data_IF_573180971383
#
_entry.id   IF_573180971383
#
_cell.length_a   1.000
_cell.length_b   1.000
_cell.length_c   1.000
_cell.angle_alpha   90.00
_cell.angle_beta   90.00
_cell.angle_gamma   90.00
#
_symmetry.space_group_name_H-M   'P 1'
#
loop_
_entity.id
_entity.type
_entity.pdbx_description
1 polymer ?
#
# COMPACT_ATOMS: atom_id res chain seq x y z
N UNK A 1 -72.25 60.31 -32.80
CA UNK A 1 -70.98 60.44 -32.49
C UNK A 1 -70.48 59.07 -31.60
N UNK A 2 -69.91 58.38 -32.83
CA UNK A 2 -69.11 57.12 -32.19
C UNK A 2 -67.70 57.12 -31.98
N UNK A 3 -67.29 56.50 -30.61
CA UNK A 3 -65.99 56.44 -30.48
C UNK A 3 -65.60 54.71 -30.54
N UNK A 4 -64.88 54.29 -31.33
CA UNK A 4 -64.06 53.29 -31.49
C UNK A 4 -62.53 52.92 -30.74
N UNK A 5 -63.02 51.84 -29.75
CA UNK A 5 -61.51 51.72 -28.85
C UNK A 5 -61.42 50.30 -29.74
N UNK A 6 -59.94 50.72 -29.76
CA UNK A 6 -59.35 49.48 -30.74
C UNK A 6 -58.89 48.60 -29.15
N UNK A 7 -58.79 47.64 -28.86
CA UNK A 7 -58.05 47.01 -28.03
C UNK A 7 -56.76 46.34 -28.88
N UNK A 8 -55.64 46.89 -28.44
CA UNK A 8 -54.50 46.22 -28.16
C UNK A 8 -53.89 45.13 -27.44
N UNK A 9 -54.15 43.75 -27.80
CA UNK A 9 -53.58 42.63 -27.48
C UNK A 9 -52.07 42.85 -27.52
N UNK A 10 -51.22 42.76 -26.22
CA UNK A 10 -50.23 42.77 -26.19
C UNK A 10 -49.79 41.35 -25.92
N UNK A 11 -49.43 40.33 -26.47
CA UNK A 11 -48.56 39.58 -26.58
C UNK A 11 -47.21 39.15 -25.37
N UNK A 12 -47.37 39.27 -24.37
CA UNK A 12 -45.72 38.76 -23.25
C UNK A 12 -45.26 37.53 -24.11
N UNK A 13 -44.44 37.51 -24.40
CA UNK A 13 -43.36 35.91 -24.96
C UNK A 13 -42.63 35.99 -23.74
N UNK A 14 -42.60 35.12 -22.58
CA UNK A 14 -42.30 35.05 -21.88
C UNK A 14 -41.42 33.61 -22.26
N UNK A 15 -39.84 34.09 -22.78
CA UNK A 15 -38.90 33.52 -23.40
C UNK A 15 -37.94 32.50 -21.53
N UNK A 16 -38.32 31.57 -21.98
CA UNK A 16 -38.32 30.19 -20.70
C UNK A 16 -36.26 29.83 -20.79
N UNK A 17 -35.56 30.43 -20.44
CA UNK A 17 -34.09 30.38 -20.49
C UNK A 17 -33.87 29.69 -19.42
N UNK A 18 -34.09 27.72 -19.89
CA UNK A 18 -33.33 26.57 -19.32
C UNK A 18 -31.81 27.23 -19.35
N UNK A 19 -31.09 27.20 -18.12
CA UNK A 19 -29.79 27.18 -17.91
C UNK A 19 -29.50 25.82 -17.67
N UNK A 20 -28.95 25.05 -18.43
CA UNK A 20 -28.57 23.17 -18.48
C UNK A 20 -27.65 23.44 -17.71
N UNK A 21 -27.38 23.26 -16.36
CA UNK A 21 -25.98 23.28 -15.74
C UNK A 21 -25.79 21.16 -15.97
N UNK A 22 -24.98 21.66 -16.98
CA UNK A 22 -24.42 20.32 -17.58
C UNK A 22 -23.06 20.34 -16.09
N UNK A 23 -23.35 19.48 -15.30
CA UNK A 23 -22.58 18.49 -14.53
C UNK A 23 -21.82 18.22 -15.72
N UNK A 24 -20.39 18.63 -15.71
CA UNK A 24 -19.10 17.75 -16.07
C UNK A 24 -18.83 17.00 -15.09
N UNK A 25 -19.48 16.06 -14.91
CA UNK A 25 -18.63 14.97 -14.37
C UNK A 25 -17.20 14.53 -15.23
N UNK A 26 -16.21 14.66 -13.70
CA UNK A 26 -14.97 14.86 -14.50
C UNK A 26 -14.37 13.55 -14.98
N UNK A 27 -14.41 12.54 -15.58
CA UNK A 27 -14.10 10.99 -16.47
C UNK A 27 -12.65 10.95 -15.37
N UNK A 28 -12.05 11.59 -14.67
CA UNK A 28 -10.85 11.66 -13.94
C UNK A 28 -10.74 10.81 -12.82
N UNK A 29 -11.96 10.51 -12.27
CA UNK A 29 -12.71 9.22 -11.35
C UNK A 29 -12.40 8.23 -11.51
N UNK A 30 -12.61 7.54 -13.03
CA UNK A 30 -12.79 6.46 -13.51
C UNK A 30 -11.70 5.39 -14.00
N UNK A 31 -10.62 6.25 -13.67
CA UNK A 31 -9.34 5.40 -14.44
C UNK A 31 -8.69 4.93 -13.34
N UNK A 32 -8.38 3.87 -13.58
CA UNK A 32 -7.69 2.35 -12.49
C UNK A 32 -6.10 3.19 -12.37
N UNK A 33 -5.68 3.76 -11.26
CA UNK A 33 -4.00 4.05 -10.67
C UNK A 33 -3.19 2.72 -10.64
N UNK A 34 -2.58 2.42 -11.30
CA UNK A 34 -1.26 1.21 -11.11
C UNK A 34 -0.54 1.63 -10.38
N UNK A 35 0.03 1.50 -9.29
CA UNK A 35 1.29 2.31 -8.31
C UNK A 35 1.96 1.22 -8.35
N UNK A 36 3.54 0.91 -9.07
CA UNK A 36 4.23 -0.80 -8.71
C UNK A 36 4.74 -0.35 -7.07
N UNK A 37 5.06 -1.29 -6.26
CA UNK A 37 5.56 -0.65 -5.39
C UNK A 37 6.86 -1.71 -5.48
N UNK A 38 6.96 -3.24 -5.52
CA UNK A 38 8.37 -4.43 -5.44
C UNK A 38 8.34 -4.88 -6.83
N UNK A 39 9.31 -4.92 -7.56
CA UNK A 39 9.71 -6.48 -8.97
C UNK A 39 11.21 -6.18 -7.93
N UNK A 40 11.20 -7.80 -7.52
CA UNK A 40 12.48 -7.74 -7.27
C UNK A 40 12.87 -9.63 -7.57
N UNK A 41 14.13 -10.14 -7.64
CA UNK A 41 14.64 -11.19 -8.30
C UNK A 41 15.78 -10.94 -7.09
N UNK A 42 15.84 -10.56 -5.91
CA UNK A 42 16.91 -10.69 -4.75
C UNK A 42 16.67 -10.31 -3.60
N UNK A 43 16.80 -10.25 -2.48
CA UNK A 43 16.63 -9.95 -1.26
C UNK A 43 17.17 -8.95 -1.05
N UNK A 44 17.26 -8.04 0.12
CA UNK A 44 17.55 -6.59 0.47
C UNK A 44 19.12 -6.95 0.33
N UNK A 45 19.80 -8.16 1.03
CA UNK A 45 21.11 -7.90 0.91
C UNK A 45 21.71 -8.89 -0.26
N UNK A 46 20.85 -8.53 -1.45
CA UNK A 46 21.42 -8.94 -2.86
C UNK A 46 21.40 -10.26 -3.41
N UNK A 47 21.08 -11.38 -2.32
CA UNK A 47 21.03 -12.85 -2.26
C UNK A 47 20.14 -13.10 -3.57
N UNK A 48 20.08 -13.96 -4.37
CA UNK A 48 19.12 -14.33 -5.06
C UNK A 48 18.10 -15.35 -4.53
N UNK A 49 16.46 -14.82 -4.44
CA UNK A 49 14.86 -15.40 -4.20
C UNK A 49 15.34 -16.97 -4.54
N UNK A 50 15.20 -18.05 -3.66
CA UNK A 50 14.41 -19.04 -4.01
C UNK A 50 13.80 -19.64 -3.40
N UNK A 51 12.34 -20.10 -4.25
CA UNK A 51 11.30 -20.98 -3.46
C UNK A 51 11.88 -22.10 -3.01
N UNK A 52 11.21 -22.67 -1.53
CA UNK A 52 11.27 -23.62 -1.23
C UNK A 52 10.25 -24.52 -2.08
N UNK A 53 10.83 -26.18 -2.12
CA UNK A 53 10.40 -27.62 -2.52
C UNK A 53 9.24 -27.67 -2.05
N UNK A 54 8.26 -28.68 -2.38
CA UNK A 54 7.19 -28.58 -1.42
C UNK A 54 5.95 -28.38 -2.24
N UNK A 55 4.64 -28.78 -1.39
CA UNK A 55 3.58 -27.70 -1.74
C UNK A 55 3.57 -26.34 -1.00
N UNK A 56 3.45 -25.10 -1.67
CA UNK A 56 2.97 -24.34 -1.83
C UNK A 56 2.76 -23.51 -0.48
N UNK A 57 2.73 -22.89 0.66
CA UNK A 57 1.97 -22.19 1.53
C UNK A 57 2.74 -20.98 2.07
N UNK A 58 1.31 -20.23 1.90
CA UNK A 58 1.52 -18.70 2.01
C UNK A 58 1.16 -18.32 3.41
N UNK A 59 1.60 -17.61 4.55
CA UNK A 59 1.58 -17.12 5.55
C UNK A 59 1.21 -15.43 5.67
N UNK A 60 0.20 -15.09 6.25
CA UNK A 60 0.24 -13.57 5.92
C UNK A 60 0.31 -12.92 7.62
N UNK A 61 0.12 -11.92 8.01
CA UNK A 61 0.14 -11.05 9.11
C UNK A 61 0.06 -9.88 9.21
N UNK A 62 -0.14 -9.00 9.92
CA UNK A 62 0.23 -7.39 10.25
C UNK A 62 1.08 -7.61 11.49
N UNK A 63 2.44 -7.33 11.43
CA UNK A 63 3.31 -6.68 12.49
C UNK A 63 2.98 -5.24 13.01
N UNK A 64 3.08 -4.87 14.13
CA UNK A 64 2.48 -3.87 14.98
C UNK A 64 3.71 -3.76 16.18
N UNK A 65 4.39 -2.92 15.73
CA UNK A 65 6.10 -2.63 16.74
C UNK A 65 5.41 -1.09 17.22
N UNK A 66 5.62 -0.98 18.74
CA UNK A 66 5.21 0.65 19.05
C UNK A 66 6.89 1.06 19.29
N UNK A 67 6.51 2.43 19.22
CA UNK A 67 7.40 2.82 19.57
C UNK A 67 8.94 2.75 20.55
N UNK A 68 10.02 2.63 19.93
CA UNK A 68 11.08 1.27 21.19
C UNK A 68 11.20 -0.01 20.86
N UNK A 69 10.35 -0.17 20.53
CA UNK A 69 9.71 -2.21 20.05
C UNK A 69 10.51 -2.49 19.16
N UNK A 70 11.07 -3.88 19.76
CA UNK A 70 12.22 -4.43 19.07
C UNK A 70 11.92 -5.91 18.82
N UNK A 71 11.82 -6.30 17.78
CA UNK A 71 11.54 -7.91 17.31
C UNK A 71 12.58 -8.68 17.97
N UNK A 72 12.25 -10.20 18.15
CA UNK A 72 13.31 -10.99 18.33
C UNK A 72 14.78 -11.42 16.90
N UNK A 73 15.66 -11.30 17.48
CA UNK A 73 16.41 -12.05 16.57
C UNK A 73 16.17 -13.49 15.80
N UNK A 74 15.91 -13.13 14.52
CA UNK A 74 15.95 -14.61 14.06
C UNK A 74 16.00 -14.85 12.56
N UNK A 75 16.12 -15.82 11.86
CA UNK A 75 15.59 -16.19 10.29
C UNK A 75 15.09 -16.65 9.86
N UNK A 76 14.42 -16.56 8.54
CA UNK A 76 13.24 -16.80 7.39
C UNK A 76 14.20 -17.96 7.15
N UNK A 77 13.14 -18.84 7.19
CA UNK A 77 13.21 -20.22 6.22
C UNK A 77 13.23 -20.44 4.53
N UNK A 78 12.24 -19.46 4.04
CA UNK A 78 11.98 -19.46 2.82
C UNK A 78 12.04 -17.65 2.77
N UNK A 79 12.03 -16.92 1.76
CA UNK A 79 11.36 -15.76 1.25
C UNK A 79 10.42 -14.99 1.79
N UNK A 80 10.50 -14.11 2.47
CA UNK A 80 9.77 -13.06 3.22
C UNK A 80 9.39 -11.57 2.55
N UNK A 81 8.28 -11.59 1.88
CA UNK A 81 7.53 -10.05 1.47
C UNK A 81 7.19 -9.00 3.00
N UNK A 82 7.87 -7.90 2.82
CA UNK A 82 7.14 -7.24 3.89
C UNK A 82 6.92 -5.65 3.21
N UNK A 83 5.67 -5.13 3.08
CA UNK A 83 5.62 -3.75 3.36
C UNK A 83 5.15 -2.81 4.20
N UNK A 84 5.34 -2.12 4.33
CA UNK A 84 5.76 -0.91 5.20
C UNK A 84 4.32 -0.11 5.09
N UNK A 85 3.31 -0.20 5.88
CA UNK A 85 1.98 0.54 5.81
C UNK A 85 2.16 1.82 6.95
N UNK A 86 2.40 1.91 7.91
CA UNK A 86 2.94 2.98 8.87
C UNK A 86 4.08 2.79 9.35
N UNK A 87 4.44 4.28 9.85
CA UNK A 87 5.80 4.50 10.52
C UNK A 87 7.07 3.71 9.87
N UNK A 88 8.07 3.58 10.64
CA UNK A 88 9.65 3.46 9.87
C UNK A 88 10.11 1.84 11.04
N UNK A 89 10.23 0.95 10.13
CA UNK A 89 11.59 -0.07 10.46
C UNK A 89 12.95 -0.06 10.21
N UNK A 90 13.42 0.37 11.20
CA UNK A 90 15.06 0.10 11.58
C UNK A 90 15.81 -1.57 11.45
N UNK A 91 16.03 -1.95 10.59
CA UNK A 91 17.00 -3.29 10.19
C UNK A 91 18.35 -3.07 11.07
N UNK A 92 18.87 -4.26 11.42
CA UNK A 92 20.10 -4.47 11.99
C UNK A 92 20.25 -6.01 11.30
N UNK A 93 21.46 -5.93 10.41
CA UNK A 93 21.83 -7.48 9.82
C UNK A 93 22.89 -7.96 10.73
N UNK A 94 23.55 -9.01 10.46
CA UNK A 94 24.53 -9.87 11.25
C UNK A 94 25.28 -9.11 10.93
N UNK A 95 25.72 -9.11 9.81
CA UNK A 95 27.38 -7.96 9.52
C UNK A 95 27.11 -6.60 9.96
N UNK A 96 26.41 -5.86 10.72
CA UNK A 96 26.18 -4.51 11.28
C UNK A 96 25.80 -3.74 10.49
N UNK A 97 24.95 -4.31 9.13
CA UNK A 97 24.30 -3.31 8.08
C UNK A 97 23.30 -2.78 8.60
N UNK A 98 22.87 -1.73 8.53
CA UNK A 98 21.85 -0.74 8.78
C UNK A 98 20.92 -0.52 8.04
N UNK A 99 19.61 -0.60 7.90
CA UNK A 99 18.61 -0.50 6.61
C UNK A 99 17.25 -0.03 7.19
N UNK A 100 16.74 1.43 7.01
CA UNK A 100 15.74 2.19 7.69
C UNK A 100 14.94 2.03 5.95
N UNK A 101 13.20 1.37 6.57
CA UNK A 101 12.73 1.38 5.33
C UNK A 101 10.66 2.55 5.85
N UNK A 102 10.56 3.23 4.85
CA UNK A 102 9.17 3.98 4.76
C UNK A 102 8.01 3.65 4.94
N UNK A 103 7.08 4.20 4.87
CA UNK A 103 5.71 3.67 4.51
C UNK A 103 5.83 3.91 2.51
N UNK A 104 5.27 2.95 2.42
CA UNK A 104 5.02 2.76 0.78
C UNK A 104 6.23 1.93 0.34
N UNK A 105 7.25 1.21 1.03
CA UNK A 105 7.97 0.54 0.72
C UNK A 105 7.53 -0.66 1.12
N UNK A 106 8.20 -1.20 -0.15
CA UNK A 106 8.11 -3.09 0.35
C UNK A 106 9.78 -3.82 -0.28
N UNK A 107 10.53 -4.99 0.33
CA UNK A 107 11.47 -5.47 0.33
C UNK A 107 11.25 -7.19 0.47
N UNK A 108 12.43 -8.01 -0.09
CA UNK A 108 12.06 -9.15 0.71
C UNK A 108 12.99 -9.52 1.40
N UNK A 109 13.73 -9.80 2.38
CA UNK A 109 14.18 -10.51 3.89
C UNK A 109 14.75 -11.58 3.22
N UNK A 110 16.01 -11.36 3.79
CA UNK A 110 16.49 -12.62 3.50
C UNK A 110 16.63 -13.70 4.04
N UNK A 111 16.53 -15.19 3.88
CA UNK A 111 16.23 -16.59 4.02
C UNK A 111 17.38 -17.12 4.71
N UNK A 112 18.21 -16.69 5.30
CA UNK A 112 19.68 -17.48 5.24
C UNK A 112 20.38 -15.99 6.77
N UNK A 113 19.94 -15.35 6.49
CA UNK A 113 21.06 -14.08 7.40
C UNK A 113 20.17 -13.80 8.78
N UNK A 114 20.78 -13.77 9.78
CA UNK A 114 20.43 -13.56 11.11
C UNK A 114 19.53 -11.65 11.08
N UNK A 115 18.92 -11.56 11.72
CA UNK A 115 18.59 -9.76 11.61
C UNK A 115 17.50 -9.46 12.95
N UNK A 116 17.21 -8.27 12.91
CA UNK A 116 15.93 -7.99 13.77
C UNK A 116 15.84 -6.63 13.17
N UNK A 117 14.25 -5.92 13.24
CA UNK A 117 13.82 -5.17 13.83
C UNK A 117 13.37 -4.44 14.71
N UNK A 118 13.22 -2.84 14.21
CA UNK A 118 13.28 -2.17 15.62
C UNK A 118 13.23 -0.72 15.21
N UNK A 119 11.69 0.43 15.90
CA UNK A 119 11.05 0.77 15.67
C UNK A 119 11.66 2.17 16.63
N UNK A 120 12.11 2.94 15.28
CA UNK A 120 13.03 3.88 16.29
C UNK A 120 12.30 5.34 16.27
N UNK A 121 10.95 5.18 15.45
CA UNK A 121 10.24 6.68 15.29
C UNK A 121 9.29 6.94 16.40
N UNK A 122 8.42 7.55 16.49
CA UNK A 122 7.99 8.03 17.40
C UNK A 122 6.21 7.33 17.37
N UNK A 123 5.77 6.89 16.43
CA UNK A 123 4.65 6.07 16.10
C UNK A 123 4.57 4.56 15.72
N UNK A 124 3.45 4.09 15.98
CA UNK A 124 3.92 2.78 16.04
C UNK A 124 3.84 2.10 14.98
N UNK A 125 4.76 1.31 14.45
CA UNK A 125 5.20 0.78 13.00
C UNK A 125 3.89 -0.46 12.64
N UNK A 126 3.26 -0.44 11.63
CA UNK A 126 2.84 -1.52 10.77
C UNK A 126 3.08 -2.08 9.55
N UNK A 127 3.40 -3.37 9.47
CA UNK A 127 3.92 -4.33 8.36
C UNK A 127 3.21 -4.68 7.99
N UNK A 128 2.70 -5.32 6.32
CA UNK A 128 2.27 -6.31 6.01
C UNK A 128 3.19 -7.29 6.33
N UNK A 129 3.05 -8.46 6.53
CA UNK A 129 4.02 -9.52 6.29
C UNK A 129 3.69 -11.04 5.44
N UNK A 130 4.39 -11.17 4.27
CA UNK A 130 3.87 -12.43 3.75
C UNK A 130 5.23 -13.46 3.31
N UNK A 131 5.07 -14.55 4.45
CA UNK A 131 5.75 -15.66 3.78
C UNK A 131 5.70 -16.38 2.96
N UNK A 132 6.82 -16.73 1.60
CA UNK A 132 6.27 -17.56 0.69
C UNK A 132 7.17 -19.20 0.94
N UNK A 133 6.19 -20.17 1.58
CA UNK A 133 7.29 -21.33 2.03
C UNK A 133 6.18 -22.09 1.25
N UNK A 134 6.30 -23.34 2.01
CA UNK A 134 5.89 -24.79 2.28
C UNK A 134 5.69 -25.70 2.62
N UNK A 135 4.25 -25.97 2.97
CA UNK A 135 3.72 -27.01 3.99
C UNK A 135 4.85 -27.90 5.03
N UNK A 136 4.80 -27.46 6.21
CA UNK A 136 5.34 -28.12 6.88
C UNK A 136 6.74 -27.33 7.49
N UNK A 137 7.24 -26.34 6.61
CA UNK A 137 8.45 -25.78 6.82
C UNK A 137 7.92 -24.23 8.01
N UNK A 138 9.38 -24.08 8.92
CA UNK A 138 8.92 -22.92 9.78
C UNK A 138 8.81 -21.77 9.29
N UNK A 139 7.84 -20.69 10.04
CA UNK A 139 7.99 -19.09 9.23
C UNK A 139 10.00 -19.33 9.51
N UNK A 140 9.96 -18.98 11.08
CA UNK A 140 11.19 -18.34 11.39
C UNK A 140 12.06 -19.53 12.62
N UNK A 141 13.00 -19.34 12.23
CA UNK A 141 13.79 -20.07 13.44
C UNK A 141 14.66 -19.14 14.54
N UNK A 142 15.44 -19.59 14.94
CA UNK A 142 16.30 -19.14 15.86
C UNK A 142 17.73 -19.19 15.18
N UNK A 143 18.65 -18.17 15.66
CA UNK A 143 19.63 -17.79 14.58
C UNK A 143 21.25 -19.21 15.08
#
# INVERSE_FOLDING_TARGET
>A
MCIHIKNSRFIFLFSIFLFSFGFLYSEEHLKTKITPVLKSATTILGNEIYYPDGKAEIVSFIVEVPPGGVTPNHVHSYPVYIYIMEGEMTYTWEDGTVTIYKPGKAYIEDSKSAHYGKNLGDITLKALIVGIGAEGIKFTTSP
#
